data_IF_927477206089
#
_entry.id   IF_927477206089
#
_cell.length_a   1.000
_cell.length_b   1.000
_cell.length_c   1.000
_cell.angle_alpha   90.00
_cell.angle_beta   90.00
_cell.angle_gamma   90.00
#
_symmetry.space_group_name_H-M   'P 1'
#
loop_
_entity.id
_entity.type
_entity.pdbx_description
1 polymer ?
#
# COMPACT_ATOMS: atom_id res chain seq x y z
N UNK A 1 -8.24 2.75 6.20
CA UNK A 1 -7.96 3.94 6.12
C UNK A 1 -9.31 5.00 6.76
N UNK A 2 -10.50 5.43 6.64
CA UNK A 2 -11.12 6.13 7.06
C UNK A 2 -11.41 5.93 8.63
N UNK A 3 -11.61 5.03 8.78
CA UNK A 3 -12.02 4.36 10.22
C UNK A 3 -10.49 4.18 11.46
N UNK A 4 -9.53 4.16 11.02
CA UNK A 4 -8.51 4.05 11.64
C UNK A 4 -8.19 2.97 12.14
N UNK A 5 -7.75 3.98 13.92
CA UNK A 5 -8.10 3.90 14.94
C UNK A 5 -9.50 2.90 16.00
N UNK A 6 -10.68 3.23 15.21
CA UNK A 6 -11.95 3.04 15.56
C UNK A 6 -11.85 1.41 15.37
N UNK A 7 -11.64 1.09 14.02
CA UNK A 7 -11.50 -0.17 13.31
C UNK A 7 -10.83 -0.96 13.89
N UNK A 8 -9.09 -1.04 13.93
CA UNK A 8 -8.29 -1.80 14.72
C UNK A 8 -9.04 -2.23 16.45
N UNK A 9 -9.40 -0.85 16.84
CA UNK A 9 -10.11 -0.99 18.45
C UNK A 9 -10.92 -2.28 18.31
N UNK A 10 -12.26 -2.39 17.24
CA UNK A 10 -12.98 -3.14 17.48
C UNK A 10 -12.17 -4.27 17.13
N UNK A 11 -11.95 -4.49 16.28
CA UNK A 11 -10.77 -5.57 15.64
C UNK A 11 -10.51 -6.28 17.20
N UNK A 12 -9.93 -5.54 18.08
CA UNK A 12 -9.09 -5.72 19.30
C UNK A 12 -10.13 -6.50 20.64
N UNK A 13 -11.05 -5.50 20.45
CA UNK A 13 -12.26 -6.11 21.71
C UNK A 13 -12.73 -6.72 21.53
N UNK A 14 -13.01 -7.74 19.79
CA UNK A 14 -13.99 -8.69 19.93
C UNK A 14 -13.13 -9.99 19.50
N UNK A 15 -11.91 -9.79 19.57
CA UNK A 15 -10.69 -11.03 19.46
C UNK A 15 -10.84 -11.49 17.63
N UNK A 16 -11.34 -10.68 17.36
CA UNK A 16 -11.71 -10.83 15.35
C UNK A 16 -10.43 -10.91 15.01
N UNK A 17 -10.03 -11.80 14.01
CA UNK A 17 -8.36 -11.89 13.31
C UNK A 17 -8.86 -11.17 11.81
N UNK A 18 -7.32 -10.27 11.47
CA UNK A 18 -7.83 -9.14 10.70
C UNK A 18 -6.63 -9.72 9.07
N UNK A 19 -6.84 -10.15 8.58
CA UNK A 19 -6.19 -10.80 7.37
C UNK A 19 -6.19 -9.34 6.45
N UNK A 20 -4.82 -9.00 5.57
CA UNK A 20 -4.77 -8.19 4.64
C UNK A 20 -4.75 -9.21 3.17
N UNK A 21 -5.82 -8.45 2.67
CA UNK A 21 -6.05 -9.08 1.32
C UNK A 21 -5.75 -8.16 -0.49
N UNK A 22 -5.25 -6.80 0.11
CA UNK A 22 -4.52 -6.15 -1.01
C UNK A 22 -3.24 -6.36 -0.86
N UNK A 23 -2.33 -6.26 -2.07
CA UNK A 23 -1.29 -6.91 -2.57
C UNK A 23 -0.45 -6.87 -2.03
N UNK A 24 0.03 -5.79 -1.77
CA UNK A 24 1.41 -5.28 -0.57
C UNK A 24 0.91 -5.39 0.37
N UNK A 25 0.06 -5.17 1.44
CA UNK A 25 0.03 -5.19 2.77
C UNK A 25 -0.43 -7.00 2.94
N UNK A 26 -0.54 -7.82 2.01
CA UNK A 26 -0.45 -9.14 1.66
C UNK A 26 0.65 -9.79 1.71
N UNK A 27 1.49 -8.80 0.88
CA UNK A 27 3.11 -9.49 0.58
C UNK A 27 3.89 -9.04 2.17
N UNK A 28 3.72 -7.70 2.95
CA UNK A 28 4.28 -7.67 3.94
C UNK A 28 3.93 -8.69 4.88
N UNK A 29 3.16 -9.32 4.98
CA UNK A 29 2.46 -10.11 6.53
C UNK A 29 2.76 -11.12 6.17
N UNK A 30 3.17 -11.64 4.67
CA UNK A 30 3.89 -12.91 4.34
C UNK A 30 4.96 -12.95 4.92
N UNK A 31 5.68 -11.85 4.79
CA UNK A 31 7.35 -11.67 5.33
C UNK A 31 7.58 -11.02 6.74
N UNK A 32 6.89 -10.76 6.98
CA UNK A 32 6.48 -10.20 8.59
C UNK A 32 6.57 -11.99 9.65
N UNK A 33 7.19 -11.45 10.69
CA UNK A 33 7.58 -13.13 11.55
C UNK A 33 5.77 -13.26 12.20
N UNK A 34 5.66 -14.80 12.00
CA UNK A 34 4.11 -14.71 13.39
C UNK A 34 4.31 -14.33 14.38
N UNK A 35 3.14 -13.80 14.70
CA UNK A 35 2.66 -12.76 15.99
C UNK A 35 3.44 -11.66 16.16
N UNK A 36 3.96 -11.05 15.31
CA UNK A 36 4.41 -9.86 14.96
C UNK A 36 3.55 -8.36 15.81
N UNK A 37 2.47 -8.93 15.88
CA UNK A 37 1.50 -8.00 16.58
C UNK A 37 1.64 -6.59 16.06
N UNK A 38 0.91 -5.51 16.63
CA UNK A 38 1.00 -4.09 15.86
C UNK A 38 2.29 -3.00 16.63
N UNK A 39 3.74 -4.11 16.49
CA UNK A 39 4.87 -3.77 17.63
C UNK A 39 6.27 -3.69 16.60
N UNK A 40 6.52 -3.43 14.98
CA UNK A 40 7.24 -3.91 14.13
C UNK A 40 8.98 -4.12 14.22
N UNK A 41 9.10 -3.01 14.67
CA UNK A 41 10.32 -2.89 15.88
C UNK A 41 10.91 -3.88 16.95
N UNK A 42 10.10 -3.93 17.50
CA UNK A 42 10.00 -5.27 18.44
C UNK A 42 10.47 -6.97 17.84
N UNK A 43 9.74 -6.95 16.52
CA UNK A 43 9.78 -7.88 15.44
C UNK A 43 11.25 -7.81 14.42
N UNK A 44 12.18 -6.52 14.90
CA UNK A 44 13.16 -6.75 14.07
C UNK A 44 13.64 -5.93 12.60
N UNK A 45 12.12 -5.42 12.79
CA UNK A 45 11.37 -5.03 11.68
C UNK A 45 12.18 -3.37 11.23
N UNK A 46 13.08 -3.12 10.12
CA UNK A 46 13.85 -2.03 10.04
C UNK A 46 13.01 -0.90 9.29
N UNK A 47 12.44 -1.43 8.29
CA UNK A 47 11.47 -0.84 7.17
C UNK A 47 10.29 -1.14 6.24
N UNK A 48 9.01 -1.00 6.02
CA UNK A 48 9.02 -1.34 5.33
C UNK A 48 8.79 -0.87 4.04
N UNK A 49 9.11 -1.57 2.37
CA UNK A 49 9.07 -1.17 1.47
C UNK A 49 7.47 -1.52 0.55
N UNK A 50 6.85 -0.23 0.70
CA UNK A 50 5.63 -0.46 -0.45
C UNK A 50 5.79 -0.35 -1.80
N UNK A 51 5.52 -1.35 -3.03
CA UNK A 51 5.80 -1.20 -4.09
C UNK A 51 5.26 -0.74 -4.49
N UNK A 52 5.14 0.47 -6.11
CA UNK A 52 4.03 1.05 -6.36
C UNK A 52 4.10 0.76 -7.96
N UNK A 53 3.41 0.20 -8.69
CA UNK A 53 3.60 0.28 -10.60
C UNK A 53 3.82 1.89 -10.95
N UNK A 54 3.70 2.35 -10.35
CA UNK A 54 3.66 4.31 -10.59
C UNK A 54 2.21 4.88 -11.53
N UNK A 55 1.77 3.64 -12.19
CA UNK A 55 -0.07 3.71 -12.79
C UNK A 55 0.78 4.28 -14.16
N UNK A 56 -0.29 4.89 -15.18
CA UNK A 56 -0.41 4.65 -16.52
C UNK A 56 0.47 6.20 -17.29
N UNK A 57 0.68 7.14 -15.56
CA UNK A 57 1.58 8.32 -16.23
C UNK A 57 2.85 8.45 -16.14
N UNK A 58 3.40 7.25 -14.97
CA UNK A 58 4.55 7.24 -14.19
C UNK A 58 6.28 7.95 -15.58
N UNK A 59 5.86 7.68 -16.67
CA UNK A 59 6.45 8.27 -17.89
C UNK A 59 5.83 9.38 -18.70
N UNK A 60 4.84 9.77 -18.33
CA UNK A 60 3.88 11.08 -19.11
C UNK A 60 4.66 12.12 -18.32
N UNK A 61 5.30 13.23 -19.72
CA UNK A 61 4.86 14.67 -19.23
C UNK A 61 4.08 15.59 -17.99
N UNK A 62 4.77 15.98 -17.27
CA UNK A 62 4.24 16.67 -15.90
C UNK A 62 3.14 17.90 -16.91
N UNK A 63 4.01 18.67 -18.15
CA UNK A 63 3.23 19.78 -18.30
C UNK A 63 1.70 19.12 -19.75
N UNK A 64 1.57 17.45 -19.77
CA UNK A 64 0.41 17.11 -20.18
C UNK A 64 -0.21 16.66 -19.34
N UNK A 65 -0.38 17.18 -18.17
CA UNK A 65 -1.21 16.18 -16.98
C UNK A 65 -2.72 16.75 -16.55
N UNK A 66 -2.40 18.09 -17.21
CA UNK A 66 -3.98 18.78 -17.28
C UNK A 66 -4.97 18.36 -17.79
N UNK A 67 -4.84 18.38 -18.83
CA UNK A 67 -5.56 17.56 -20.30
C UNK A 67 -5.77 15.39 -20.04
N UNK A 68 -5.27 14.86 -19.01
CA UNK A 68 -5.66 13.68 -19.08
C UNK A 68 -7.20 12.98 -19.05
N UNK A 69 -7.95 12.27 -19.29
CA UNK A 69 -9.32 11.98 -19.05
C UNK A 69 -9.33 10.47 -18.34
N UNK A 70 -10.65 10.34 -17.45
CA UNK A 70 -10.39 9.35 -16.58
C UNK A 70 -10.21 8.03 -17.81
N UNK A 71 -10.72 7.84 -18.88
CA UNK A 71 -10.16 6.93 -19.93
C UNK A 71 -8.57 6.70 -19.75
N UNK A 72 -7.96 7.35 -19.96
CA UNK A 72 -6.60 7.59 -19.98
C UNK A 72 -6.25 7.26 -18.83
N UNK A 73 -6.54 7.42 -17.45
CA UNK A 73 -5.88 6.91 -16.04
C UNK A 73 -6.74 5.60 -15.59
N UNK A 74 -7.33 5.18 -16.64
CA UNK A 74 -8.20 3.71 -16.41
C UNK A 74 -7.45 2.86 -17.26
N UNK A 75 -6.74 3.49 -17.79
CA UNK A 75 -5.24 2.14 -18.95
C UNK A 75 -4.39 2.06 -18.33
N UNK A 76 -4.74 1.03 -17.03
CA UNK A 76 -3.17 0.43 -16.10
C UNK A 76 -2.85 -0.46 -17.13
N UNK A 77 -0.64 0.18 -16.96
CA UNK A 77 -0.34 -1.02 -17.61
C UNK A 77 0.00 -2.64 -17.63
N UNK A 78 -0.31 -2.67 -16.06
CA UNK A 78 0.07 -3.96 -15.30
C UNK A 78 -1.44 -4.70 -15.34
N UNK A 79 -2.37 -3.64 -14.48
CA UNK A 79 -3.68 -4.82 -13.74
C UNK A 79 -5.04 -4.37 -14.87
N UNK A 80 -5.93 -5.26 -14.53
CA UNK A 80 -7.33 -4.92 -14.84
C UNK A 80 -8.38 -4.68 -13.52
N UNK A 81 -8.04 -3.30 -13.49
CA UNK A 81 -9.23 -3.22 -12.15
C UNK A 81 -10.69 -2.36 -12.62
N UNK A 82 -11.26 -2.36 -11.29
CA UNK A 82 -12.51 -1.23 -11.42
C UNK A 82 -11.93 0.42 -11.51
N UNK A 83 -12.73 1.12 -12.11
CA UNK A 83 -12.21 2.72 -12.38
C UNK A 83 -12.21 3.21 -11.26
N UNK A 84 -12.24 3.47 -10.16
CA UNK A 84 -12.04 4.63 -8.95
C UNK A 84 -10.39 4.08 -8.69
N UNK A 85 -9.94 2.63 -8.36
CA UNK A 85 -8.46 2.09 -7.73
C UNK A 85 -7.28 2.29 -8.77
N UNK A 86 -8.06 2.36 -10.26
CA UNK A 86 -7.55 2.58 -11.53
C UNK A 86 -7.12 4.34 -11.56
N UNK A 87 -8.32 5.00 -11.32
CA UNK A 87 -7.95 6.88 -10.94
C UNK A 87 -6.73 6.99 -9.98
N UNK A 88 -7.48 6.29 -9.09
CA UNK A 88 -5.92 6.12 -7.82
C UNK A 88 -4.43 6.22 -7.99
N UNK A 89 -4.70 4.74 -8.84
CA UNK A 89 -3.88 4.39 -9.12
C UNK A 89 -2.36 5.50 -10.57
N UNK A 90 -3.63 5.86 -11.08
CA UNK A 90 -2.77 6.72 -12.01
C UNK A 90 -2.47 8.29 -11.52
N UNK A 91 -2.90 8.18 -10.09
CA UNK A 91 -2.97 9.60 -9.31
C UNK A 91 -1.69 9.27 -8.58
N UNK A 92 -1.10 8.16 -7.90
CA UNK A 92 -0.43 7.86 -6.89
C UNK A 92 -1.74 7.87 -5.50
N UNK A 93 -3.11 8.06 -5.43
CA UNK A 93 -3.66 8.20 -4.13
C UNK A 93 -3.92 7.16 -3.41
N UNK A 94 -3.65 6.04 -4.58
CA UNK A 94 -3.77 4.56 -4.00
C UNK A 94 -2.76 4.16 -3.03
N UNK A 95 -1.59 4.75 -3.93
CA UNK A 95 -0.44 4.45 -2.87
C UNK A 95 -0.33 5.38 -1.43
N UNK A 96 -0.64 6.12 -1.53
CA UNK A 96 -1.06 7.22 -0.04
C UNK A 96 -1.73 6.37 0.41
N UNK A 97 -3.20 6.00 0.43
CA UNK A 97 -4.48 5.41 1.07
C UNK A 97 -3.07 4.25 1.92
N UNK A 98 -2.51 3.78 0.84
CA UNK A 98 -1.49 1.89 1.31
C UNK A 98 -0.64 2.61 2.57
N UNK A 99 -0.33 3.31 2.47
CA UNK A 99 0.97 3.81 3.55
C UNK A 99 -0.01 4.24 4.83
N UNK A 100 -1.25 4.68 4.98
CA UNK A 100 -1.99 4.96 5.70
C UNK A 100 -2.59 3.76 6.17
N UNK A 101 -2.77 2.49 5.32
CA UNK A 101 -2.99 1.38 5.60
C UNK A 101 -2.45 0.09 6.04
N UNK A 102 -0.88 0.76 5.58
CA UNK A 102 0.24 -0.32 6.01
C UNK A 102 0.39 0.29 7.66
N UNK A 103 0.81 1.28 8.19
CA UNK A 103 0.55 1.96 9.64
C UNK A 103 -0.74 1.31 10.64
N UNK A 104 -1.49 1.13 9.99
CA UNK A 104 -2.85 0.76 10.49
C UNK A 104 -2.71 -1.15 10.98
N UNK A 105 -2.48 -1.27 9.88
CA UNK A 105 -2.27 -3.24 9.76
C UNK A 105 -1.59 -3.59 10.69
N UNK A 106 0.01 -2.44 10.85
CA UNK A 106 1.52 -3.16 11.08
C UNK A 106 1.62 -2.71 12.43
N UNK A 107 1.31 -1.37 12.20
CA UNK A 107 1.83 -0.60 13.72
C UNK A 107 3.13 0.13 13.40
N UNK A 108 3.32 0.39 12.13
CA UNK A 108 4.63 1.44 11.50
C UNK A 108 4.34 2.46 11.53
N UNK A 109 5.39 3.24 12.10
CA UNK A 109 5.19 5.27 11.46
C UNK A 109 5.95 4.98 10.50
N UNK A 110 4.91 6.68 9.49
CA UNK A 110 5.36 6.60 8.84
C UNK A 110 6.51 6.66 8.33
N UNK A 111 7.57 7.58 9.17
CA UNK A 111 9.47 6.86 8.84
C UNK A 111 9.81 5.83 8.43
N UNK A 112 9.19 4.41 9.12
CA UNK A 112 9.36 3.08 8.87
C UNK A 112 8.78 2.82 7.60
N UNK A 113 8.02 3.56 6.91
CA UNK A 113 7.10 2.94 5.33
C UNK A 113 8.28 3.94 4.11
N UNK A 114 8.27 3.23 3.66
CA UNK A 114 8.90 3.53 2.01
C UNK A 114 8.18 3.22 1.23
N UNK A 115 7.58 4.40 0.20
CA UNK A 115 7.33 3.59 -1.18
C UNK A 115 8.66 3.54 -2.39
N UNK A 116 8.44 2.87 -2.99
CA UNK A 116 9.34 2.46 -3.93
C UNK A 116 8.76 2.33 -5.40
N UNK A 117 8.86 2.45 -6.41
CA UNK A 117 8.82 2.17 -8.07
C UNK A 117 9.03 1.38 -8.55
N UNK A 118 7.90 0.51 -8.76
CA UNK A 118 8.35 -1.28 -9.48
C UNK A 118 7.52 -1.15 -10.50
N UNK A 119 7.71 -0.83 -11.61
CA UNK A 119 6.94 -0.81 -12.84
C UNK A 119 6.27 -2.38 -12.91
N UNK A 120 7.07 -3.00 -13.16
CA UNK A 120 7.06 -4.78 -13.76
C UNK A 120 5.74 -5.09 -12.50
N UNK A 121 6.10 -4.56 -11.15
CA UNK A 121 4.39 -5.06 -10.31
C UNK A 121 4.68 -6.82 -9.93
N UNK A 122 5.95 -7.09 -10.11
CA UNK A 122 5.91 -8.66 -9.63
C UNK A 122 6.75 -8.67 -8.53
N UNK A 123 7.64 -8.14 -7.95
CA UNK A 123 7.51 -8.06 -6.37
C UNK A 123 6.35 -7.11 -5.28
N UNK A 124 5.23 -7.72 -4.88
CA UNK A 124 4.31 -6.91 -4.15
C UNK A 124 4.71 -6.13 -2.92
N UNK A 125 5.29 -6.02 -2.43
CA UNK A 125 5.79 -5.50 -1.09
C UNK A 125 7.30 -5.71 -0.37
N UNK A 126 8.14 -5.33 0.53
CA UNK A 126 8.77 -5.73 0.91
C UNK A 126 9.10 -5.56 2.90
N UNK A 127 9.94 -6.17 3.40
CA UNK A 127 9.91 -6.14 4.69
C UNK A 127 11.79 -6.03 4.91
N UNK A 128 12.33 -5.01 5.63
CA UNK A 128 13.95 -4.76 5.57
C UNK A 128 14.23 -5.05 7.31
N UNK A 129 14.94 -6.05 7.68
CA UNK A 129 15.44 -6.81 9.24
C UNK A 129 16.68 -6.02 9.37
N UNK A 130 16.67 -5.73 10.89
CA UNK A 130 18.36 -5.23 11.70
C UNK A 130 19.12 -5.86 10.91
#
# INVERSE_FOLDING_TARGET
VMSGQLFIDAVHDNGAVLLPIDSEHNAIFQCMPHAHGRAPGAAGVAKIVLTASGGPFLTRDVETLDTVTPDQACKHPTWAMGRKISVDSATMMNKGLEVIEAHWLFGAPAEQIEVLIHPQSVIHSMVSYV
#
